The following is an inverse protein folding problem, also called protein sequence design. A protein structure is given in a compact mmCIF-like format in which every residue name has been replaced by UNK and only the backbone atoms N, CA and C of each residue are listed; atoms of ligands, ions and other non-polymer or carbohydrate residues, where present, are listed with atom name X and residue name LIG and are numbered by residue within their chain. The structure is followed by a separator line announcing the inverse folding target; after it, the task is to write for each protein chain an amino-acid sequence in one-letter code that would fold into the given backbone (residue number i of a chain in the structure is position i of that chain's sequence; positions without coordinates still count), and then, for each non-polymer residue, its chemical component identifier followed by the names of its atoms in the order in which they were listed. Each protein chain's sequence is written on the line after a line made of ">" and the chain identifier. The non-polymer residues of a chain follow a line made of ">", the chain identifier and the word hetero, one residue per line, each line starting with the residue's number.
data_IF_815878867408
#
_entry.id   IF_815878867408
#
_cell.length_a   1.000
_cell.length_b   1.000
_cell.length_c   1.000
_cell.angle_alpha   90.00
_cell.angle_beta   90.00
_cell.angle_gamma   90.00
#
_symmetry.space_group_name_H-M   'P 1'
#
loop_
_entity.id
_entity.type
_entity.pdbx_description
1 polymer ?
#
# COMPACT_ATOMS: atom_id res chain seq x y z
N UNK A 1 -13.32 -6.26 -50.53
CA UNK A 1 -13.80 -6.19 -48.97
C UNK A 1 -12.53 -6.80 -48.26
N UNK A 2 -12.25 -6.16 -47.21
CA UNK A 2 -11.08 -6.47 -46.13
C UNK A 2 -12.00 -7.49 -44.77
N UNK A 3 -11.80 -8.73 -44.85
CA UNK A 3 -12.11 -9.46 -44.11
C UNK A 3 -11.78 -9.21 -42.72
N UNK A 4 -12.66 -8.75 -41.79
CA UNK A 4 -12.43 -8.15 -40.64
C UNK A 4 -12.60 -9.25 -39.42
N UNK A 5 -12.37 -10.40 -39.09
CA UNK A 5 -12.00 -10.88 -38.37
C UNK A 5 -11.16 -11.53 -37.36
N UNK A 6 -10.39 -10.98 -35.85
CA UNK A 6 -9.77 -11.69 -35.37
C UNK A 6 -8.14 -10.35 -35.50
N UNK A 7 -7.94 -9.35 -35.50
CA UNK A 7 -6.73 -8.61 -35.62
C UNK A 7 -5.72 -8.59 -34.57
N UNK A 8 -6.09 -9.16 -33.88
CA UNK A 8 -5.06 -9.69 -32.28
C UNK A 8 -5.16 -10.99 -32.14
N UNK A 9 -4.19 -11.39 -31.89
CA UNK A 9 -3.88 -12.90 -31.00
C UNK A 9 -3.08 -12.58 -29.92
N UNK A 10 -2.85 -13.59 -28.88
CA UNK A 10 -1.82 -13.74 -27.70
C UNK A 10 -0.65 -13.72 -28.50
N UNK A 11 0.73 -13.47 -28.19
CA UNK A 11 1.85 -13.71 -27.69
C UNK A 11 2.44 -15.07 -26.95
N UNK A 12 1.53 -15.19 -26.78
CA UNK A 12 2.03 -16.31 -25.66
C UNK A 12 1.30 -17.82 -26.05
N UNK A 13 1.93 -18.75 -25.90
CA UNK A 13 1.75 -20.57 -26.31
C UNK A 13 0.74 -20.53 -25.36
N UNK A 14 -0.59 -21.04 -26.07
CA UNK A 14 -1.77 -21.85 -25.61
C UNK A 14 -1.55 -23.52 -25.06
N UNK A 15 -2.52 -23.98 -24.54
CA UNK A 15 -2.19 -25.42 -23.90
C UNK A 15 -1.74 -26.29 -24.77
N UNK A 16 -2.78 -26.66 -26.21
CA UNK A 16 -1.86 -27.34 -27.39
C UNK A 16 -0.81 -27.30 -27.58
N UNK A 17 0.10 -26.13 -27.51
CA UNK A 17 1.16 -25.49 -28.37
C UNK A 17 2.42 -25.58 -26.97
N UNK A 18 1.92 -25.70 -25.80
CA UNK A 18 3.19 -25.99 -24.59
C UNK A 18 2.74 -27.51 -24.73
N UNK A 19 1.60 -28.63 -25.00
CA UNK A 19 1.35 -29.84 -25.37
C UNK A 19 2.78 -30.04 -26.15
N UNK A 20 2.54 -29.15 -27.28
CA UNK A 20 3.51 -29.64 -28.50
C UNK A 20 4.85 -29.64 -28.04
N UNK A 21 5.07 -28.17 -27.20
CA UNK A 21 6.41 -28.70 -26.68
C UNK A 21 7.13 -29.54 -26.00
N UNK A 22 6.31 -29.95 -25.24
CA UNK A 22 6.47 -31.47 -24.19
C UNK A 22 6.87 -32.13 -24.87
N UNK A 23 5.97 -32.71 -26.09
CA UNK A 23 5.95 -33.91 -26.85
C UNK A 23 7.17 -33.94 -27.54
N UNK A 24 7.55 -32.44 -28.31
CA UNK A 24 8.78 -32.66 -29.01
C UNK A 24 10.47 -32.53 -28.18
N UNK A 25 10.14 -32.13 -27.17
CA UNK A 25 11.03 -31.78 -26.08
C UNK A 25 11.82 -32.89 -25.21
N UNK A 26 10.69 -33.55 -25.00
CA UNK A 26 10.36 -34.46 -23.92
C UNK A 26 11.33 -34.32 -22.10
N UNK A 27 11.35 -33.22 -21.82
CA UNK A 27 11.91 -33.06 -20.31
C UNK A 27 11.64 -33.84 -19.31
N UNK A 28 12.61 -34.04 -18.75
CA UNK A 28 12.50 -34.96 -17.66
C UNK A 28 12.18 -34.11 -16.31
N UNK A 29 12.70 -32.98 -16.71
CA UNK A 29 11.73 -32.13 -15.03
C UNK A 29 11.11 -30.99 -15.60
N UNK A 30 9.69 -30.81 -15.60
CA UNK A 30 9.26 -29.30 -15.73
C UNK A 30 9.37 -28.44 -14.80
N UNK A 31 9.62 -27.16 -14.80
CA UNK A 31 9.55 -25.70 -13.90
C UNK A 31 8.74 -25.01 -14.56
N UNK A 32 7.23 -24.43 -14.34
CA UNK A 32 6.52 -23.58 -15.22
C UNK A 32 7.23 -22.26 -14.67
N UNK A 33 7.25 -21.40 -15.82
CA UNK A 33 7.93 -20.35 -15.32
C UNK A 33 6.91 -18.83 -15.83
N UNK A 34 6.94 -17.49 -15.96
CA UNK A 34 6.43 -16.52 -16.45
C UNK A 34 4.59 -16.73 -16.06
N UNK A 35 4.67 -16.35 -15.09
CA UNK A 35 3.02 -15.96 -14.93
C UNK A 35 2.53 -16.10 -13.72
N UNK A 36 1.25 -15.84 -13.32
CA UNK A 36 0.68 -15.54 -11.94
C UNK A 36 0.55 -17.24 -11.36
N UNK A 37 0.79 -17.77 -9.96
CA UNK A 37 0.77 -18.61 -9.28
C UNK A 37 -0.35 -19.59 -10.31
N UNK A 38 -1.67 -19.33 -9.96
CA UNK A 38 -2.49 -19.86 -11.19
C UNK A 38 -2.60 -20.51 -12.10
N UNK A 39 -1.44 -19.64 -13.38
CA UNK A 39 -0.75 -19.98 -14.55
C UNK A 39 0.22 -21.17 -14.36
N UNK A 40 0.88 -21.30 -13.53
CA UNK A 40 1.87 -22.44 -13.27
C UNK A 40 1.23 -23.19 -12.69
N UNK A 41 -0.06 -23.59 -12.24
CA UNK A 41 -0.79 -24.28 -11.34
C UNK A 41 -1.03 -25.03 -12.83
N UNK A 42 -2.22 -24.20 -13.53
CA UNK A 42 -2.52 -24.94 -14.81
C UNK A 42 -1.65 -25.49 -15.69
N UNK A 43 -0.41 -24.92 -16.11
CA UNK A 43 0.26 -25.67 -16.83
C UNK A 43 1.09 -26.80 -16.24
N UNK A 44 1.19 -26.39 -14.76
CA UNK A 44 1.42 -28.36 -14.06
C UNK A 44 0.62 -29.15 -14.48
N UNK A 45 -0.63 -29.10 -14.03
CA UNK A 45 -1.96 -29.99 -14.86
C UNK A 45 -1.76 -30.56 -15.75
N UNK A 46 -1.73 -29.15 -17.06
CA UNK A 46 -1.61 -29.90 -18.66
C UNK A 46 -0.16 -31.00 -18.87
N UNK A 47 0.94 -30.48 -17.94
CA UNK A 47 1.98 -31.46 -18.23
C UNK A 47 1.59 -32.73 -17.52
N UNK A 48 1.09 -32.94 -16.27
CA UNK A 48 0.77 -34.07 -16.02
C UNK A 48 -0.32 -34.90 -16.47
N UNK A 49 -1.15 -34.20 -17.48
CA UNK A 49 -1.81 -35.07 -18.74
C UNK A 49 -1.25 -35.39 -19.89
N UNK A 50 0.09 -35.20 -20.02
CA UNK A 50 1.17 -35.88 -20.62
C UNK A 50 1.68 -36.56 -20.38
N UNK A 51 1.08 -37.12 -18.99
CA UNK A 51 1.78 -38.20 -18.42
C UNK A 51 3.22 -37.85 -17.49
N UNK A 52 3.55 -36.58 -16.73
CA UNK A 52 4.40 -36.45 -16.19
C UNK A 52 4.16 -36.83 -14.50
N UNK A 53 4.95 -37.52 -13.99
CA UNK A 53 4.87 -37.24 -12.37
C UNK A 53 4.79 -36.21 -12.02
N UNK A 54 3.80 -36.02 -10.79
CA UNK A 54 3.81 -34.68 -10.12
C UNK A 54 5.27 -34.43 -9.64
N UNK A 55 5.65 -35.55 -8.67
CA UNK A 55 7.53 -34.79 -8.02
C UNK A 55 8.28 -34.46 -9.93
N UNK A 56 7.93 -34.50 -10.78
CA UNK A 56 8.83 -34.11 -11.93
C UNK A 56 8.42 -32.71 -12.48
N UNK A 57 7.18 -32.15 -11.35
CA UNK A 57 6.64 -30.58 -12.08
C UNK A 57 7.14 -29.40 -10.78
N UNK A 58 8.00 -28.49 -11.16
CA UNK A 58 8.45 -28.16 -10.12
C UNK A 58 8.03 -26.45 -9.67
N UNK A 59 7.06 -26.15 -9.34
CA UNK A 59 6.34 -24.98 -9.13
C UNK A 59 7.24 -24.28 -8.18
N UNK A 60 8.49 -23.11 -8.89
CA UNK A 60 9.27 -22.59 -8.11
C UNK A 60 8.87 -21.01 -7.70
N UNK A 61 9.37 -20.80 -7.13
CA UNK A 61 8.86 -19.13 -6.52
C UNK A 61 10.20 -18.34 -7.10
N UNK A 62 10.06 -16.87 -7.18
CA UNK A 62 11.33 -16.12 -7.11
C UNK A 62 12.24 -16.48 -5.53
N UNK A 63 13.26 -16.08 -5.81
CA UNK A 63 14.83 -16.74 -5.15
C UNK A 63 14.71 -18.10 -4.53
N UNK A 64 13.90 -19.29 -5.13
CA UNK A 64 14.72 -20.63 -5.06
C UNK A 64 15.70 -20.87 -5.69
N UNK A 65 16.47 -22.07 -5.11
CA UNK A 65 17.83 -22.19 -5.78
C UNK A 65 17.42 -23.67 -5.80
N UNK A 66 17.22 -24.10 -7.58
CA UNK A 66 16.66 -25.29 -8.09
C UNK A 66 18.10 -26.07 -8.24
N UNK A 67 18.18 -27.13 -7.13
CA UNK A 67 19.36 -28.16 -7.68
C UNK A 67 18.42 -29.29 -8.52
N UNK A 68 19.45 -29.58 -9.80
CA UNK A 68 18.76 -30.52 -10.64
C UNK A 68 19.77 -31.36 -11.37
N UNK A 69 19.57 -32.67 -11.30
CA UNK A 69 20.57 -33.53 -12.01
C UNK A 69 19.88 -34.94 -12.64
N UNK A 70 20.53 -35.67 -13.24
CA UNK A 70 20.06 -36.98 -13.74
C UNK A 70 19.04 -37.88 -13.35
N UNK A 71 19.45 -37.33 -11.96
CA UNK A 71 18.40 -38.60 -10.43
C UNK A 71 16.82 -37.49 -9.79
N UNK A 72 17.94 -36.37 -9.21
CA UNK A 72 16.41 -35.30 -8.30
C UNK A 72 16.13 -34.22 -9.13
N UNK A 73 15.66 -33.20 -8.79
CA UNK A 73 15.42 -32.15 -8.58
C UNK A 73 14.76 -31.77 -7.57
N UNK A 74 15.50 -30.96 -6.51
CA UNK A 74 14.36 -30.03 -5.76
C UNK A 74 14.95 -28.82 -5.34
N UNK A 75 14.22 -27.80 -4.43
CA UNK A 75 14.70 -26.71 -3.98
C UNK A 75 15.52 -26.88 -3.03
N UNK A 76 16.76 -26.24 -2.67
CA UNK A 76 18.15 -26.40 -1.56
C UNK A 76 17.86 -25.54 -0.90
N UNK A 77 17.59 -23.81 -1.34
CA UNK A 77 18.10 -22.72 -0.72
C UNK A 77 16.96 -21.77 -1.61
N UNK A 78 16.87 -20.88 -0.54
CA UNK A 78 16.24 -19.81 -0.97
C UNK A 78 17.45 -18.51 -0.85
N UNK A 79 17.69 -17.07 -2.38
CA UNK A 79 18.44 -16.54 -2.26
C UNK A 79 17.38 -15.45 -2.03
N UNK A 80 18.21 -13.87 -1.36
CA UNK A 80 17.33 -12.60 -0.84
C UNK A 80 17.10 -11.91 -2.60
N UNK A 81 15.34 -11.99 -2.37
CA UNK A 81 15.11 -11.36 -3.56
C UNK A 81 14.00 -9.95 -2.65
N UNK A 82 13.27 -9.60 -4.32
CA UNK A 82 12.31 -8.81 -3.78
C UNK A 82 12.61 -7.26 -5.06
N UNK A 83 11.07 -6.51 -5.04
CA UNK A 83 10.85 -5.67 -5.89
C UNK A 83 11.82 -4.57 -5.29
N UNK A 84 11.88 -3.50 -6.09
CA UNK A 84 12.71 -2.34 -5.74
C UNK A 84 11.96 -1.44 -6.66
N UNK A 85 11.23 -0.62 -6.50
CA UNK A 85 10.32 0.43 -6.83
C UNK A 85 11.40 1.41 -7.50
N UNK A 86 10.87 2.29 -8.89
CA UNK A 86 11.13 3.02 -9.25
C UNK A 86 10.43 4.22 -9.61
N UNK A 87 10.82 5.59 -9.01
CA UNK A 87 10.00 6.87 -9.15
C UNK A 87 10.49 7.98 -9.66
N UNK A 88 10.39 8.64 -11.02
CA UNK A 88 11.15 9.45 -11.38
C UNK A 88 12.61 8.90 -11.81
N UNK A 89 13.06 9.85 -11.33
CA UNK A 89 14.76 9.19 -10.79
C UNK A 89 15.65 8.67 -9.49
N UNK A 90 14.13 8.28 -8.95
CA UNK A 90 14.65 7.69 -7.29
C UNK A 90 14.78 5.96 -7.85
N UNK A 91 15.52 5.17 -7.43
CA UNK A 91 15.43 4.16 -7.12
C UNK A 91 15.84 3.60 -6.00
N UNK A 92 14.85 2.58 -5.39
CA UNK A 92 14.62 2.21 -4.39
C UNK A 92 14.38 3.05 -2.90
N UNK A 93 14.08 4.16 -3.67
CA UNK A 93 13.74 5.29 -2.36
C UNK A 93 12.22 5.35 -1.95
N UNK A 94 11.45 4.56 -3.02
CA UNK A 94 10.15 4.45 -2.81
C UNK A 94 10.20 2.96 -2.02
N UNK A 95 9.73 2.81 -0.78
CA UNK A 95 9.55 1.54 -0.13
C UNK A 95 8.09 1.30 -0.03
N UNK A 96 7.07 0.08 0.44
CA UNK A 96 5.82 0.16 0.90
C UNK A 96 5.33 0.94 2.17
N UNK A 97 6.19 1.42 2.86
CA UNK A 97 5.35 3.08 3.41
C UNK A 97 5.15 3.76 3.64
N UNK A 98 5.79 4.35 2.03
CA UNK A 98 5.48 5.56 1.24
C UNK A 98 3.97 5.23 0.27
N UNK A 99 4.17 4.09 -0.14
CA UNK A 99 2.88 3.62 -0.62
C UNK A 99 2.07 3.43 -0.28
N UNK A 100 1.82 3.30 1.21
CA UNK A 100 0.86 3.00 1.85
C UNK A 100 0.30 4.19 2.95
N UNK A 101 1.14 4.96 2.52
CA UNK A 101 0.79 6.60 2.77
C UNK A 101 -0.19 7.11 1.72
N UNK A 102 0.35 7.08 0.55
CA UNK A 102 -0.24 7.32 -1.10
C UNK A 102 -2.01 7.20 -1.19
N UNK A 103 -1.78 5.40 -0.48
CA UNK A 103 -3.04 4.99 -1.01
C UNK A 103 -4.18 5.42 0.49
N UNK A 104 -3.72 5.63 1.77
CA UNK A 104 -4.65 6.70 2.53
C UNK A 104 -4.80 8.01 2.12
N UNK A 105 -3.73 8.79 2.04
CA UNK A 105 -4.62 9.91 1.07
C UNK A 105 -5.24 9.73 0.47
N UNK A 106 -4.96 8.86 -0.90
CA UNK A 106 -5.77 9.12 -1.97
C UNK A 106 -7.21 8.56 -1.95
N UNK A 107 -7.39 7.30 -1.12
CA UNK A 107 -8.59 7.10 -0.94
C UNK A 107 -10.07 7.66 0.70
N UNK A 108 -8.70 8.47 1.85
CA UNK A 108 -9.38 9.16 3.10
C UNK A 108 -9.21 10.66 2.46
N UNK A 109 -8.40 11.22 2.06
CA UNK A 109 -7.74 12.58 2.07
C UNK A 109 -6.90 13.29 3.00
N UNK A 110 -6.29 14.01 3.67
CA UNK A 110 -6.09 14.57 5.28
C UNK A 110 -6.09 16.00 5.43
N UNK A 111 -6.12 16.22 6.80
CA UNK A 111 -6.96 16.99 7.82
C UNK A 111 -5.60 17.86 8.30
N UNK A 112 -5.08 18.53 8.08
CA UNK A 112 -3.60 19.19 8.66
C UNK A 112 -4.29 20.59 9.78
N UNK A 113 -3.83 20.31 10.69
CA UNK A 113 -4.58 21.06 11.86
C UNK A 113 -3.03 22.00 12.58
N UNK A 114 -2.89 23.05 12.37
CA UNK A 114 -1.81 23.89 12.75
C UNK A 114 -2.52 24.90 13.70
N UNK A 115 -1.46 24.79 14.91
CA UNK A 115 -1.79 25.89 16.15
C UNK A 115 -0.14 26.05 16.47
N UNK A 116 -0.33 27.51 17.40
CA UNK A 116 1.04 28.14 17.72
C UNK A 116 0.66 28.33 19.04
N UNK A 117 1.55 27.59 20.12
CA UNK A 117 1.86 27.73 21.44
C UNK A 117 2.60 28.23 21.94
N UNK A 118 2.52 29.14 23.13
CA UNK A 118 3.53 29.98 24.02
C UNK A 118 4.92 28.90 24.62
N UNK A 119 5.94 28.75 24.65
CA UNK A 119 6.67 28.03 24.92
C UNK A 119 6.22 27.65 26.53
N UNK A 120 6.76 28.53 27.19
CA UNK A 120 6.63 28.43 28.66
C UNK A 120 5.63 27.82 29.83
N UNK A 121 4.23 28.82 28.94
CA UNK A 121 2.95 28.33 29.43
C UNK A 121 2.00 27.33 28.53
N UNK A 122 2.50 27.06 27.58
CA UNK A 122 1.71 26.31 27.01
C UNK A 122 0.60 26.51 26.14
N UNK A 123 0.04 28.00 26.58
CA UNK A 123 -1.48 28.75 26.22
C UNK A 123 -1.13 28.70 24.39
N UNK A 124 -2.43 28.54 24.39
CA UNK A 124 -2.30 28.76 22.78
C UNK A 124 -1.99 29.98 21.89
N UNK A 125 -1.87 30.66 21.52
CA UNK A 125 -1.32 31.98 20.78
C UNK A 125 -2.32 32.42 19.86
N UNK A 126 -2.16 30.92 18.62
CA UNK A 126 -2.79 31.47 17.45
C UNK A 126 -3.56 30.05 16.75
N UNK A 127 -4.27 30.05 16.06
CA UNK A 127 -4.72 28.74 15.48
C UNK A 127 -6.21 28.52 16.58
N UNK A 128 -6.63 27.08 16.43
CA UNK A 128 -6.37 26.79 15.70
C UNK A 128 -6.59 26.49 13.90
N UNK A 129 -5.63 26.41 12.99
CA UNK A 129 -6.15 26.22 11.74
C UNK A 129 -6.14 25.24 11.09
N UNK A 130 -7.38 25.16 10.07
CA UNK A 130 -7.55 23.97 9.77
C UNK A 130 -7.07 23.62 8.23
N UNK A 131 -6.46 23.01 7.24
CA UNK A 131 -6.84 22.98 6.12
C UNK A 131 -6.93 21.40 5.34
N UNK A 132 -7.52 21.41 4.72
CA UNK A 132 -8.01 19.79 4.39
C UNK A 132 -7.83 19.82 2.24
N UNK A 133 -7.30 18.71 2.46
CA UNK A 133 -7.37 18.36 0.61
C UNK A 133 -7.69 16.74 0.57
N UNK A 134 -8.41 16.83 -0.47
CA UNK A 134 -9.07 15.45 -0.86
C UNK A 134 -10.32 14.65 0.40
N UNK A 135 -10.22 15.60 0.98
CA UNK A 135 -11.50 15.46 2.38
C UNK A 135 -12.62 15.82 1.87
N UNK A 136 -13.02 17.03 2.21
CA UNK A 136 -14.26 18.37 2.15
C UNK A 136 -14.28 18.69 1.34
N UNK A 137 -15.14 19.37 0.73
CA UNK A 137 -15.02 20.41 -0.43
C UNK A 137 -15.15 21.36 0.73
N UNK A 138 -14.04 22.22 0.83
CA UNK A 138 -14.48 23.61 2.00
C UNK A 138 -15.62 24.47 2.03
N UNK A 139 -15.97 24.95 0.91
CA UNK A 139 -17.42 25.81 0.68
C UNK A 139 -18.52 25.06 1.45
N UNK A 140 -18.97 23.78 0.93
CA UNK A 140 -19.80 23.27 1.41
C UNK A 140 -19.50 22.57 3.34
N UNK A 141 -18.91 22.79 3.76
CA UNK A 141 -18.51 21.90 5.12
C UNK A 141 -17.80 23.06 6.37
N UNK A 142 -18.37 24.26 6.22
CA UNK A 142 -17.35 25.42 6.88
C UNK A 142 -18.21 24.89 8.43
N UNK A 143 -19.54 25.34 8.56
CA UNK A 143 -19.78 24.35 9.72
C UNK A 143 -19.44 23.57 10.22
N UNK A 144 -18.86 22.11 9.54
CA UNK A 144 -17.76 20.82 10.01
C UNK A 144 -16.64 21.13 10.44
N UNK A 145 -16.00 22.37 9.89
CA UNK A 145 -14.55 22.69 10.11
C UNK A 145 -14.84 23.77 11.38
N UNK A 146 -15.88 24.53 11.42
CA UNK A 146 -15.75 25.43 12.99
C UNK A 146 -16.44 24.34 13.73
N UNK A 147 -16.98 23.26 13.89
CA UNK A 147 -17.36 22.79 14.96
C UNK A 147 -15.91 21.54 15.05
N UNK A 148 -15.02 21.14 14.62
CA UNK A 148 -13.56 20.92 14.07
C UNK A 148 -12.61 21.93 15.16
N UNK A 149 -12.38 23.20 14.77
CA UNK A 149 -11.74 24.11 15.39
C UNK A 149 -11.68 23.69 17.08
N UNK A 150 -13.29 23.94 16.85
CA UNK A 150 -13.88 24.30 18.65
C UNK A 150 -13.54 23.05 19.47
N UNK A 151 -13.55 21.69 18.33
CA UNK A 151 -12.95 20.54 19.40
C UNK A 151 -11.56 20.36 19.67
N UNK A 152 -10.69 20.90 18.85
CA UNK A 152 -9.45 21.00 18.69
C UNK A 152 -9.31 22.41 19.85
N UNK A 153 -9.50 23.22 20.08
CA UNK A 153 -9.33 24.85 20.94
C UNK A 153 -9.66 23.37 22.38
N UNK A 154 -10.77 22.86 22.69
CA UNK A 154 -10.65 22.19 23.82
C UNK A 154 -10.44 21.31 24.86
N UNK A 155 -9.34 20.13 23.25
CA UNK A 155 -8.03 19.42 23.23
C UNK A 155 -7.51 19.80 23.82
N UNK A 156 -6.92 20.98 23.42
CA UNK A 156 -5.99 21.89 23.49
C UNK A 156 -6.08 22.20 25.45
N UNK A 157 -6.64 22.99 25.29
CA UNK A 157 -6.88 23.58 26.73
C UNK A 157 -7.43 22.56 27.77
N UNK A 158 -8.01 21.35 27.45
CA UNK A 158 -7.80 19.88 28.42
C UNK A 158 -6.87 19.29 28.91
N UNK A 159 -5.84 19.50 27.82
CA UNK A 159 -4.12 19.30 27.90
C UNK A 159 -3.77 20.59 29.06
N UNK A 160 -3.83 21.79 28.56
CA UNK A 160 -3.53 22.42 29.52
C UNK A 160 -3.80 22.81 31.20
N UNK A 161 -5.04 22.22 31.49
CA UNK A 161 -5.75 22.15 32.75
C UNK A 161 -4.93 21.23 33.54
N UNK A 162 -4.63 19.61 32.86
CA UNK A 162 -3.89 19.10 33.09
C UNK A 162 -2.58 18.29 33.20
N UNK A 163 -1.87 19.83 33.07
CA UNK A 163 -0.17 20.00 33.09
C UNK A 163 0.00 19.15 31.71
N UNK A 164 -0.20 18.80 30.96
CA UNK A 164 0.75 17.75 29.74
C UNK A 164 1.41 19.09 28.64
N UNK A 165 2.45 18.95 29.19
CA UNK A 165 3.34 19.95 28.28
C UNK A 165 4.30 19.23 27.14
N UNK A 166 3.98 17.24 27.31
CA UNK A 166 4.38 16.65 26.02
C UNK A 166 3.19 16.41 25.24
N UNK A 167 4.64 17.60 23.91
CA UNK A 167 3.90 17.70 22.30
C UNK A 167 3.05 16.20 21.45
N UNK A 168 4.32 15.40 22.16
CA UNK A 168 3.50 13.91 21.47
C UNK A 168 1.84 13.71 21.42
N UNK A 169 1.87 14.06 22.96
CA UNK A 169 0.63 13.79 23.83
C UNK A 169 -0.20 14.73 23.09
N UNK A 170 0.18 15.88 23.44
CA UNK A 170 -1.02 16.96 22.50
C UNK A 170 -1.47 16.51 21.41
N UNK A 171 -0.62 16.40 20.64
CA UNK A 171 -0.97 15.96 19.19
C UNK A 171 -1.61 14.63 18.93
N UNK A 172 -1.68 13.88 19.65
CA UNK A 172 -2.44 12.26 19.59
C UNK A 172 -3.59 12.63 20.33
N UNK A 173 -3.81 13.60 21.48
CA UNK A 173 -5.62 13.43 22.11
C UNK A 173 -5.93 14.82 21.02
N UNK A 174 -5.45 15.44 19.98
CA UNK A 174 -5.93 16.20 19.39
C UNK A 174 -6.25 15.29 17.55
N UNK A 175 -5.31 14.19 17.62
CA UNK A 175 -5.61 13.28 16.41
C UNK A 175 -7.28 12.33 17.06
N UNK A 176 -7.07 11.63 18.08
CA UNK A 176 -8.25 11.36 18.44
C UNK A 176 -9.16 11.66 18.41
N UNK A 177 -9.13 12.73 19.14
CA UNK A 177 -10.63 13.76 19.32
C UNK A 177 -11.47 14.15 17.63
N UNK A 178 -10.37 14.40 17.02
CA UNK A 178 -10.86 14.64 15.53
C UNK A 178 -11.30 13.37 14.94
N UNK A 179 -10.27 12.75 14.81
CA UNK A 179 -10.89 11.47 14.21
C UNK A 179 -12.37 10.71 14.48
N UNK A 180 -12.87 10.99 15.77
CA UNK A 180 -13.71 10.67 16.63
C UNK A 180 -14.80 11.31 16.06
N UNK A 181 -14.85 12.75 16.19
CA UNK A 181 -15.70 13.78 15.40
C UNK A 181 -16.36 12.95 14.22
N UNK A 182 -15.38 13.07 13.64
CA UNK A 182 -15.34 12.89 12.23
C UNK A 182 -15.65 11.92 11.25
N UNK A 183 -15.23 11.16 12.31
CA UNK A 183 -16.52 9.63 11.69
C UNK A 183 -17.96 9.49 12.41
N UNK A 184 -18.21 10.27 13.49
CA UNK A 184 -19.29 10.56 14.22
C UNK A 184 -20.40 11.33 12.97
N UNK A 185 -19.63 12.22 12.45
CA UNK A 185 -20.32 13.03 11.49
C UNK A 185 -20.71 12.40 10.13
N UNK A 186 -19.52 11.60 9.49
CA UNK A 186 -19.65 11.86 7.89
C UNK A 186 -18.92 10.26 7.69
N UNK A 187 -18.64 9.92 8.41
CA UNK A 187 -17.76 8.21 8.72
C UNK A 187 -17.04 8.00 7.73
N UNK A 188 -16.33 9.01 8.01
CA UNK A 188 -14.90 8.91 7.04
C UNK A 188 -13.19 8.82 8.35
N UNK A 189 -12.52 8.64 7.77
CA UNK A 189 -10.96 8.68 8.36
C UNK A 189 -9.44 8.94 7.62
N UNK A 190 -10.00 10.55 7.37
CA UNK A 190 -8.65 11.24 6.62
C UNK A 190 -7.79 10.96 7.39
N UNK A 191 -6.03 11.15 7.21
CA UNK A 191 -4.91 11.36 7.51
C UNK A 191 -4.93 12.40 8.56
N UNK A 192 -5.17 12.42 9.80
CA UNK A 192 -5.38 13.44 10.47
C UNK A 192 -3.21 14.30 10.96
N UNK A 193 -3.06 15.43 10.30
CA UNK A 193 -1.38 15.77 10.70
C UNK A 193 -1.53 17.09 11.82
N UNK A 194 -1.48 17.27 12.77
CA UNK A 194 -1.74 18.18 13.72
C UNK A 194 0.02 18.42 13.92
N UNK A 195 0.65 19.69 13.52
CA UNK A 195 1.50 20.78 13.73
C UNK A 195 1.45 21.73 14.77
N UNK A 196 2.96 21.30 15.98
CA UNK A 196 2.78 22.66 16.77
C UNK A 196 3.18 23.48 16.17
N UNK A 197 3.26 24.59 16.40
CA UNK A 197 4.61 26.12 16.41
C UNK A 197 4.37 26.26 17.69
N UNK A 198 6.52 26.89 17.80
CA UNK A 198 6.28 27.60 19.32
C UNK A 198 6.41 28.83 18.64
N UNK A 199 6.00 29.90 20.34
CA UNK A 199 6.21 30.76 20.01
C UNK A 199 7.06 31.79 21.33
N UNK A 200 7.92 32.35 21.17
CA UNK A 200 8.62 33.38 22.59
C UNK A 200 8.10 34.68 22.35
N UNK A 201 6.92 34.65 22.96
CA UNK A 201 6.18 36.08 23.04
C UNK A 201 6.44 36.16 24.63
#
# INVERSE_FOLDING_TARGET
>A
KVIFQDTHVSGHACQEEIKLIYSLVKPKYSIPVHGEYRHLVAQRDVVMSLGYDKDHVIIAKSGDVLELNDEHAQVVDHVQTGAIFVDGLGVGDVGNIVLRDRQNLAENGIIIVVLTLEKYTGQLIAGPDIVTRGFVYVREAEELLDEARAIVSDSVEKCLDKNITDWSKIKNIIKDDLSEYLWKKIKRNPVILPIIMEAQI
#
